data_IF_451431402320
#
_entry.id   IF_451431402320
#
_cell.length_a   1.000
_cell.length_b   1.000
_cell.length_c   1.000
_cell.angle_alpha   90.00
_cell.angle_beta   90.00
_cell.angle_gamma   90.00
#
_symmetry.space_group_name_H-M   'P 1'
#
loop_
_entity.id
_entity.type
_entity.pdbx_description
1 polymer ?
#
# COMPACT_ATOMS: atom_id res chain seq x y z
N UNK A 1 -6.10 -3.14 -7.53
CA UNK A 1 -5.01 -4.41 -6.47
C UNK A 1 -5.00 -4.13 -5.24
N UNK A 2 -5.08 -4.96 -4.16
CA UNK A 2 -4.84 -3.71 -2.66
C UNK A 2 -3.09 -4.75 -2.52
N UNK A 3 -2.46 -3.87 -1.82
CA UNK A 3 -1.05 -4.03 -1.58
C UNK A 3 -1.00 -3.73 0.44
N UNK A 4 -0.55 -4.34 0.73
CA UNK A 4 0.35 -3.64 1.96
C UNK A 4 1.45 -3.40 2.43
N UNK A 5 1.92 -2.41 2.78
CA UNK A 5 3.27 -2.09 3.22
C UNK A 5 3.90 -2.66 4.51
N UNK A 6 5.01 -3.46 4.06
CA UNK A 6 5.61 -4.56 4.71
C UNK A 6 7.28 -4.23 5.36
N UNK A 7 7.29 -2.64 4.78
CA UNK A 7 8.79 -2.05 5.17
C UNK A 7 8.32 -1.20 6.59
N UNK A 8 9.51 -1.06 7.71
CA UNK A 8 9.26 -0.16 8.52
C UNK A 8 9.29 1.43 7.88
N UNK A 9 8.74 2.34 9.16
CA UNK A 9 8.91 3.66 8.99
C UNK A 9 10.11 4.48 8.42
N UNK A 10 11.34 4.01 9.10
CA UNK A 10 12.14 4.20 8.78
C UNK A 10 12.69 3.83 7.39
N UNK A 11 12.31 2.76 6.59
CA UNK A 11 12.88 2.43 5.44
C UNK A 11 12.08 3.46 4.55
N UNK A 12 10.49 3.34 4.65
CA UNK A 12 9.96 3.74 3.93
C UNK A 12 10.24 5.48 3.86
N UNK A 13 10.89 6.30 5.19
CA UNK A 13 11.37 7.41 5.28
C UNK A 13 12.57 7.52 4.87
N UNK A 14 13.47 6.68 4.74
CA UNK A 14 14.88 6.44 3.91
C UNK A 14 14.71 6.54 2.40
N UNK A 15 13.57 6.01 1.84
CA UNK A 15 13.26 5.84 0.34
C UNK A 15 12.39 6.77 -0.27
N UNK A 16 12.20 7.93 0.86
CA UNK A 16 10.86 8.79 0.16
C UNK A 16 9.51 8.75 -0.16
N UNK A 17 9.27 7.50 0.55
CA UNK A 17 7.69 6.89 0.61
C UNK A 17 6.88 7.17 1.56
N UNK A 18 6.98 8.21 2.06
CA UNK A 18 5.83 8.95 3.29
C UNK A 18 5.15 9.94 2.25
N UNK A 19 3.99 9.90 2.44
CA UNK A 19 2.92 9.71 3.86
C UNK A 19 2.83 8.36 3.78
N UNK A 20 3.41 7.01 3.05
CA UNK A 20 2.41 5.90 3.23
C UNK A 20 3.15 5.28 4.67
N UNK A 21 2.66 4.35 4.97
CA UNK A 21 2.83 3.88 6.40
C UNK A 21 2.68 2.23 7.18
N UNK A 22 3.90 1.51 7.51
CA UNK A 22 4.18 0.59 7.60
C UNK A 22 2.97 -0.47 7.99
N UNK A 23 2.59 -1.46 7.84
CA UNK A 23 1.44 -2.14 8.39
C UNK A 23 -0.10 -1.90 7.19
N UNK A 24 0.11 -0.38 6.90
CA UNK A 24 -1.15 -0.15 6.04
C UNK A 24 -1.26 -0.88 4.84
N UNK A 25 -2.73 -0.43 4.17
CA UNK A 25 -3.19 -1.44 2.69
C UNK A 25 -3.87 -0.30 1.85
N UNK A 26 -3.21 0.01 0.25
CA UNK A 26 -3.59 0.81 0.02
C UNK A 26 -3.97 0.21 -1.45
N UNK A 27 -4.51 1.12 -2.27
CA UNK A 27 -5.00 0.77 -3.37
C UNK A 27 -3.60 0.80 -4.38
N UNK A 28 -3.77 -0.35 -5.40
CA UNK A 28 -2.28 -0.33 -6.57
C UNK A 28 -2.79 -0.41 -7.57
N UNK A 29 -1.47 -0.03 -8.39
CA UNK A 29 -1.90 -0.56 -9.92
C UNK A 29 -0.46 -1.24 -10.41
N UNK A 30 -0.50 -1.72 -11.35
CA UNK A 30 0.77 -2.63 -12.26
C UNK A 30 1.75 -1.98 -12.58
N UNK A 31 2.75 -1.07 -12.62
CA UNK A 31 3.47 0.05 -13.13
C UNK A 31 4.40 -0.99 -14.18
N UNK A 32 5.60 -2.03 -13.47
CA UNK A 32 5.77 -2.91 -14.19
C UNK A 32 6.85 -3.88 -13.42
N UNK A 33 7.50 -4.68 -13.97
CA UNK A 33 7.95 -6.13 -13.27
C UNK A 33 8.41 -6.11 -11.71
N UNK A 34 9.12 -4.42 -11.64
CA UNK A 34 9.62 -4.18 -10.31
C UNK A 34 8.91 -3.54 -9.51
N UNK A 35 8.01 -2.78 -9.95
CA UNK A 35 7.37 -1.19 -9.13
C UNK A 35 5.81 -1.72 -9.50
N UNK A 36 5.64 -1.21 -8.67
CA UNK A 36 4.00 -0.74 -8.50
C UNK A 36 3.80 0.68 -7.77
N UNK A 37 2.95 1.24 -8.30
CA UNK A 37 2.11 2.37 -8.43
C UNK A 37 1.29 2.08 -7.48
N UNK A 38 1.35 2.89 -6.15
CA UNK A 38 0.56 3.32 -4.79
C UNK A 38 -0.58 4.26 -4.56
N UNK A 39 -1.83 4.13 -4.17
CA UNK A 39 -2.51 5.63 -4.30
C UNK A 39 -2.89 5.52 -2.76
N UNK A 40 -2.88 6.84 -2.30
CA UNK A 40 -3.35 6.83 -1.39
C UNK A 40 -3.79 8.75 -1.05
N UNK A 41 -4.79 9.08 0.05
CA UNK A 41 -5.15 10.22 -0.02
C UNK A 41 -4.29 11.35 0.72
N UNK A 42 -4.33 12.07 0.85
CA UNK A 42 -3.64 13.59 1.71
C UNK A 42 -4.86 14.56 1.83
N UNK A 43 -4.99 15.05 2.77
CA UNK A 43 -6.30 15.98 3.16
C UNK A 43 -6.97 15.64 2.08
N UNK A 44 -7.99 14.55 1.62
CA UNK A 44 -9.01 14.12 0.56
C UNK A 44 -8.47 14.37 -0.70
N UNK A 45 -7.26 14.77 -1.01
CA UNK A 45 -6.84 14.63 -2.42
C UNK A 45 -6.02 13.57 -2.25
N UNK A 46 -6.30 12.98 -3.75
CA UNK A 46 -5.39 11.74 -3.82
C UNK A 46 -3.67 11.29 -4.76
N UNK A 47 -2.80 10.84 -4.48
CA UNK A 47 -1.68 10.98 -4.79
C UNK A 47 -1.20 9.72 -5.12
N UNK A 48 -0.55 9.47 -5.56
CA UNK A 48 0.01 8.42 -6.10
C UNK A 48 1.81 8.09 -6.36
N UNK A 49 1.92 7.27 -6.05
CA UNK A 49 3.80 7.08 -5.94
C UNK A 49 4.25 5.40 -6.68
N UNK A 50 5.32 5.59 -7.06
CA UNK A 50 5.61 3.99 -7.53
C UNK A 50 6.93 3.48 -6.54
N UNK A 51 6.20 2.47 -5.85
CA UNK A 51 7.17 2.61 -5.02
C UNK A 51 8.01 1.11 -5.66
N UNK A 52 9.31 0.57 -5.16
CA UNK A 52 9.30 -1.34 -5.74
C UNK A 52 8.81 -2.01 -4.75
N UNK A 53 8.76 -3.53 -5.71
CA UNK A 53 7.46 -4.22 -4.56
C UNK A 53 8.22 -5.28 -3.78
N UNK A 54 9.32 -4.69 -3.17
CA UNK A 54 9.82 -5.64 -2.10
C UNK A 54 9.35 -4.81 -0.78
N UNK A 55 8.92 -3.66 -1.30
CA UNK A 55 8.26 -2.78 0.45
C UNK A 55 6.48 -3.40 0.21
N UNK A 56 6.39 -4.25 -0.67
CA UNK A 56 4.80 -4.12 -0.60
C UNK A 56 4.47 -5.56 -0.46
N UNK A 57 3.52 -5.80 -0.08
CA UNK A 57 3.02 -7.10 -0.57
C UNK A 57 1.16 -7.60 -0.96
N UNK A 58 1.50 -8.04 -2.17
CA UNK A 58 0.09 -8.07 -2.80
C UNK A 58 -0.77 -9.17 -2.05
N UNK A 59 -2.25 -8.80 -2.03
CA UNK A 59 -3.24 -9.35 -0.85
C UNK A 59 -3.98 -10.05 -1.83
N UNK A 60 -4.14 -11.48 -1.57
CA UNK A 60 -4.74 -12.59 -2.07
C UNK A 60 -6.49 -12.42 -1.38
N UNK A 61 -7.23 -13.03 -2.21
CA UNK A 61 -8.67 -12.79 -2.20
C UNK A 61 -9.18 -13.07 -0.58
N UNK A 62 -8.55 -14.18 0.20
CA UNK A 62 -8.51 -14.21 1.57
C UNK A 62 -8.27 -12.86 2.20
N UNK A 63 -7.26 -12.56 2.24
CA UNK A 63 -6.88 -11.24 2.84
C UNK A 63 -7.90 -10.10 2.62
N UNK A 64 -7.84 -9.93 1.23
CA UNK A 64 -8.97 -8.93 0.93
C UNK A 64 -10.28 -8.86 1.43
N UNK A 65 -10.29 -9.90 1.29
CA UNK A 65 -11.85 -10.20 2.38
C UNK A 65 -11.61 -10.02 3.60
N UNK A 66 -11.01 -10.42 4.44
CA UNK A 66 -10.58 -10.12 5.70
C UNK A 66 -10.41 -8.57 6.41
N UNK A 67 -10.02 -8.21 5.57
CA UNK A 67 -9.52 -6.40 5.17
C UNK A 67 -10.98 -5.80 5.02
N UNK A 68 -11.83 -6.22 4.19
CA UNK A 68 -13.32 -5.81 4.34
C UNK A 68 -14.22 -5.98 5.39
N UNK A 69 -14.23 -7.16 5.94
CA UNK A 69 -14.88 -7.53 6.85
C UNK A 69 -14.75 -6.72 8.15
N UNK A 70 -13.61 -6.42 8.50
CA UNK A 70 -12.60 -5.64 9.42
C UNK A 70 -13.10 -4.07 9.36
N UNK A 71 -13.01 -3.39 8.21
CA UNK A 71 -13.15 -1.97 7.83
C UNK A 71 -14.42 -1.72 7.83
N UNK A 72 -15.41 -2.47 7.83
CA UNK A 72 -17.07 -2.27 8.04
C UNK A 72 -17.63 -2.94 9.50
N UNK A 73 -16.65 -3.09 10.24
CA UNK A 73 -16.96 -3.47 11.82
C UNK A 73 -17.65 -4.67 11.91
N UNK A 74 -17.71 -5.52 11.12
CA UNK A 74 -18.18 -6.97 11.47
C UNK A 74 -17.30 -8.28 12.09
#
# INVERSE_FOLDING_TARGET
MLVKIISDDKELKDFCYEPLKSGHIYKASFENNYYTRVFFFVNDEEYNIVIHDRHIKKLNVDEIRDYKLNKIGI
#
